data_IF_224145371188
#
_entry.id   IF_224145371188
#
_cell.length_a   1.000
_cell.length_b   1.000
_cell.length_c   1.000
_cell.angle_alpha   90.00
_cell.angle_beta   90.00
_cell.angle_gamma   90.00
#
_symmetry.space_group_name_H-M   'P 1'
#
loop_
_entity.id
_entity.type
_entity.pdbx_description
1 polymer ?
#
# COMPACT_ATOMS: atom_id res chain seq x y z
N UNK A 1 23.36 14.23 37.75
CA UNK A 1 23.38 15.15 37.10
C UNK A 1 22.83 15.77 35.56
N UNK A 2 21.89 16.85 35.69
CA UNK A 2 20.74 16.67 34.36
C UNK A 2 21.93 17.11 33.65
N UNK A 3 22.05 16.37 32.42
CA UNK A 3 22.52 16.79 30.82
C UNK A 3 23.47 15.47 30.74
N UNK A 4 23.55 14.72 31.57
CA UNK A 4 24.87 13.62 31.52
C UNK A 4 24.50 12.25 30.72
N UNK A 5 22.97 12.28 30.39
CA UNK A 5 22.20 11.36 29.32
C UNK A 5 22.70 9.90 30.41
N UNK A 6 22.37 9.79 31.24
CA UNK A 6 22.46 8.83 32.13
C UNK A 6 20.65 8.59 33.07
N UNK A 7 20.39 7.49 32.79
CA UNK A 7 19.28 7.20 33.90
C UNK A 7 19.52 7.31 35.50
N UNK A 8 18.33 7.52 36.21
CA UNK A 8 18.44 7.52 37.53
C UNK A 8 18.66 6.00 37.86
N UNK A 9 18.08 4.86 37.18
CA UNK A 9 18.54 3.14 37.26
C UNK A 9 19.09 2.83 36.13
N UNK A 10 20.38 2.22 36.05
CA UNK A 10 21.22 2.09 35.10
C UNK A 10 20.53 0.17 35.06
N UNK A 11 20.96 -0.23 33.85
CA UNK A 11 20.99 -1.77 33.71
C UNK A 11 21.86 -2.61 34.16
N UNK A 12 21.61 -3.68 34.97
CA UNK A 12 22.59 -3.95 36.19
C UNK A 12 23.45 -3.03 36.87
N UNK A 13 22.42 -2.13 37.83
CA UNK A 13 22.85 -0.90 38.87
C UNK A 13 23.54 -1.70 39.84
N UNK A 14 23.89 -3.23 39.88
CA UNK A 14 24.89 -3.88 40.67
C UNK A 14 26.16 -4.26 40.74
N UNK A 15 26.32 -3.88 38.98
CA UNK A 15 27.67 -4.45 38.41
C UNK A 15 28.63 -3.76 39.24
N UNK A 16 28.53 -2.45 39.71
CA UNK A 16 29.75 -2.02 41.07
C UNK A 16 30.24 -2.75 41.90
N UNK A 17 29.27 -3.56 42.39
CA UNK A 17 29.70 -4.37 43.73
C UNK A 17 30.70 -5.72 43.09
N UNK A 18 30.66 -6.07 42.17
CA UNK A 18 31.82 -6.73 41.53
C UNK A 18 33.24 -6.32 41.32
N UNK A 19 33.06 -4.51 41.96
CA UNK A 19 34.58 -4.16 41.80
C UNK A 19 34.86 -3.64 42.98
N UNK A 20 33.87 -3.56 43.91
CA UNK A 20 34.01 -2.50 45.36
C UNK A 20 34.64 -2.52 46.70
N UNK A 21 35.13 -3.76 46.74
CA UNK A 21 35.88 -4.78 47.25
C UNK A 21 37.76 -5.06 46.86
N UNK A 22 37.59 -4.45 45.40
CA UNK A 22 38.86 -4.64 44.88
C UNK A 22 40.00 -4.00 44.95
N UNK A 23 40.78 -4.43 45.95
CA UNK A 23 42.28 -3.44 46.26
C UNK A 23 43.67 -4.05 45.38
N UNK A 24 44.45 -3.05 45.12
CA UNK A 24 45.45 -3.86 44.33
C UNK A 24 46.58 -3.58 45.48
N UNK A 25 46.93 -4.62 44.97
CA UNK A 25 48.60 -4.84 46.72
C UNK A 25 49.70 -5.21 45.84
N UNK A 26 50.63 -4.53 46.25
CA UNK A 26 52.13 -4.56 45.58
C UNK A 26 52.96 -6.23 45.87
N UNK A 27 52.47 -6.76 46.80
CA UNK A 27 52.82 -8.30 47.26
C UNK A 27 51.63 -9.41 46.65
N UNK A 28 50.25 -8.84 45.72
CA UNK A 28 49.47 -9.64 45.24
C UNK A 28 50.61 -10.84 44.23
N UNK A 29 50.26 -11.84 44.42
CA UNK A 29 50.66 -13.00 43.48
C UNK A 29 50.01 -13.31 41.72
N UNK A 30 50.36 -14.05 41.08
CA UNK A 30 50.10 -14.04 39.73
C UNK A 30 48.69 -13.97 39.51
N UNK A 31 48.12 -15.33 40.46
CA UNK A 31 46.61 -15.42 40.35
C UNK A 31 45.77 -14.74 41.01
N UNK A 32 46.49 -13.78 42.04
CA UNK A 32 45.55 -12.95 42.57
C UNK A 32 44.93 -11.62 41.74
N UNK A 33 46.66 -11.30 41.12
CA UNK A 33 46.69 -10.17 39.85
C UNK A 33 45.54 -10.47 39.04
N UNK A 34 45.68 -12.02 38.55
CA UNK A 34 44.91 -12.59 37.00
C UNK A 34 43.25 -12.51 37.45
N UNK A 35 42.72 -13.24 39.02
CA UNK A 35 41.48 -13.01 39.20
C UNK A 35 41.17 -11.73 39.49
N UNK A 36 41.86 -10.46 39.72
CA UNK A 36 41.65 -9.24 39.52
C UNK A 36 41.03 -8.54 38.55
N UNK A 37 42.12 -8.87 37.45
CA UNK A 37 41.62 -8.89 36.28
C UNK A 37 40.05 -9.44 35.57
N UNK A 38 39.99 -10.65 35.91
CA UNK A 38 39.04 -11.64 35.54
C UNK A 38 37.79 -10.40 36.04
N UNK A 39 37.93 -10.19 37.23
CA UNK A 39 36.82 -9.49 37.77
C UNK A 39 36.18 -7.83 37.07
N UNK A 40 37.34 -7.28 36.69
CA UNK A 40 37.68 -5.90 36.06
C UNK A 40 37.11 -6.08 34.47
N UNK A 41 37.23 -7.32 34.03
CA UNK A 41 36.68 -7.40 32.60
C UNK A 41 34.86 -8.21 32.76
N UNK A 42 34.70 -8.55 33.54
CA UNK A 42 32.78 -9.00 33.76
C UNK A 42 33.05 -7.67 34.10
N UNK A 43 33.26 -6.56 34.97
CA UNK A 43 32.48 -5.55 34.89
C UNK A 43 32.30 -4.51 33.80
N UNK A 44 33.63 -4.36 32.82
CA UNK A 44 33.66 -3.94 31.55
C UNK A 44 32.71 -4.36 30.56
N UNK A 45 32.47 -5.50 30.57
CA UNK A 45 31.37 -6.32 29.82
C UNK A 45 29.78 -5.69 30.07
N UNK A 46 29.72 -5.60 31.46
CA UNK A 46 28.86 -4.96 32.14
C UNK A 46 28.33 -3.75 31.75
N UNK A 47 29.31 -2.95 31.86
CA UNK A 47 29.27 -1.45 30.79
C UNK A 47 29.33 -1.54 29.65
N UNK A 48 29.27 -2.69 28.94
CA UNK A 48 29.69 -2.49 27.53
C UNK A 48 28.30 -2.38 27.15
N UNK A 49 27.25 -3.61 27.75
CA UNK A 49 25.88 -3.95 27.76
C UNK A 49 25.19 -2.61 28.37
N UNK A 50 25.19 -2.11 29.40
CA UNK A 50 24.57 -1.32 29.29
C UNK A 50 24.78 0.68 28.53
N UNK A 51 26.36 0.47 28.16
CA UNK A 51 25.98 1.58 26.52
C UNK A 51 25.29 1.03 25.43
N UNK A 52 25.56 -0.15 25.42
CA UNK A 52 24.72 -0.79 24.07
C UNK A 52 23.08 -0.56 24.07
N UNK A 53 22.60 -0.85 25.54
CA UNK A 53 21.16 -0.62 25.26
C UNK A 53 21.01 0.97 25.52
N UNK A 54 21.59 1.70 26.11
CA UNK A 54 21.55 3.30 26.23
C UNK A 54 21.45 3.82 24.77
N UNK A 55 22.50 3.30 23.60
CA UNK A 55 22.24 3.35 22.39
C UNK A 55 21.36 2.73 20.98
N UNK A 56 20.85 1.76 21.42
CA UNK A 56 19.73 0.93 21.29
C UNK A 56 18.56 2.11 21.25
N UNK A 57 18.26 2.44 22.97
CA UNK A 57 16.73 3.32 23.36
C UNK A 57 17.42 4.99 22.33
N UNK A 58 18.32 5.23 22.12
CA UNK A 58 18.43 6.47 21.37
C UNK A 58 18.18 6.21 19.56
N UNK A 59 18.97 5.21 19.37
CA UNK A 59 19.09 5.06 17.82
C UNK A 59 17.62 4.67 17.53
N UNK A 60 17.13 3.97 17.79
CA UNK A 60 15.38 3.67 17.57
C UNK A 60 14.48 4.78 17.91
N UNK A 61 14.74 6.10 18.86
CA UNK A 61 13.82 6.93 19.63
C UNK A 61 13.01 6.20 20.68
N UNK A 62 12.98 5.16 20.94
CA UNK A 62 12.55 4.40 22.13
C UNK A 62 12.00 5.09 23.19
N UNK A 63 12.44 5.86 23.99
CA UNK A 63 12.22 7.08 25.12
C UNK A 63 11.09 8.03 24.59
N UNK A 64 10.95 8.61 23.42
CA UNK A 64 10.24 9.61 23.02
C UNK A 64 9.13 8.82 22.69
N UNK A 65 9.07 7.77 21.54
CA UNK A 65 8.26 7.58 21.59
C UNK A 65 6.67 6.46 22.41
N UNK A 66 8.00 6.04 23.27
CA UNK A 66 7.23 5.33 24.81
C UNK A 66 6.48 6.81 25.23
N UNK A 67 7.00 7.93 25.54
CA UNK A 67 6.60 8.85 26.46
C UNK A 67 5.92 9.53 25.48
N UNK A 68 5.54 9.35 24.41
CA UNK A 68 4.63 10.31 23.44
C UNK A 68 4.67 11.75 23.05
N UNK A 69 6.25 12.32 23.01
CA UNK A 69 6.65 13.29 22.95
C UNK A 69 6.30 13.89 21.58
N UNK A 70 6.76 12.66 20.28
CA UNK A 70 6.52 12.58 19.22
C UNK A 70 5.29 12.72 18.76
N UNK A 71 3.86 12.82 19.69
CA UNK A 71 2.94 13.69 18.75
C UNK A 71 2.72 14.76 18.83
N UNK A 72 3.20 15.25 20.29
CA UNK A 72 3.40 17.01 20.29
C UNK A 72 4.05 17.62 20.02
N UNK A 73 5.58 17.37 19.49
CA UNK A 73 6.86 17.52 18.51
C UNK A 73 6.31 17.83 16.80
N UNK A 74 5.38 16.86 16.45
CA UNK A 74 4.79 16.69 14.95
C UNK A 74 3.84 18.12 15.20
N UNK A 75 3.24 18.70 16.06
CA UNK A 75 2.04 19.76 15.71
C UNK A 75 3.50 21.08 15.39
N UNK A 76 4.22 21.23 15.65
CA UNK A 76 4.96 22.20 15.92
C UNK A 76 5.81 22.92 14.52
N UNK A 77 6.45 21.89 13.76
CA UNK A 77 7.16 21.88 12.78
C UNK A 77 6.42 22.12 11.39
N UNK A 78 6.20 22.23 10.37
CA UNK A 78 5.86 22.35 8.68
C UNK A 78 6.38 21.23 8.54
N UNK A 79 6.15 20.12 8.52
CA UNK A 79 6.66 18.62 7.88
C UNK A 79 5.71 18.89 6.89
N UNK A 80 6.46 18.52 5.99
CA UNK A 80 6.01 17.81 4.13
C UNK A 80 4.96 17.01 4.59
N UNK A 81 3.98 16.92 4.20
CA UNK A 81 2.54 16.26 4.47
C UNK A 81 2.98 14.65 3.50
N UNK A 82 3.37 14.01 4.02
CA UNK A 82 3.48 12.78 3.61
C UNK A 82 2.85 11.71 2.76
N UNK A 83 2.77 11.53 1.87
CA UNK A 83 1.84 11.29 0.42
C UNK A 83 1.36 9.92 1.13
N UNK A 84 0.30 9.25 0.51
CA UNK A 84 -0.21 7.88 0.44
C UNK A 84 0.65 7.21 0.35
N UNK A 85 1.47 7.24 -0.93
CA UNK A 85 2.32 6.17 -1.34
C UNK A 85 3.36 5.88 -0.76
N UNK A 86 3.85 7.36 0.09
CA UNK A 86 5.29 7.06 1.24
C UNK A 86 4.62 6.27 2.19
N UNK A 87 3.23 6.76 2.67
CA UNK A 87 3.12 5.84 3.95
C UNK A 87 3.08 4.60 3.58
N UNK A 88 2.33 4.00 2.40
CA UNK A 88 2.66 3.02 2.12
C UNK A 88 3.88 2.19 2.07
N UNK A 89 4.65 2.70 1.29
CA UNK A 89 6.33 2.68 1.08
C UNK A 89 7.05 2.02 2.89
N UNK A 90 6.65 2.67 3.69
CA UNK A 90 7.11 3.32 5.10
C UNK A 90 6.83 2.19 5.49
N UNK A 91 5.61 1.38 5.36
CA UNK A 91 4.96 0.21 5.64
C UNK A 91 5.56 -1.60 4.98
N UNK A 92 5.70 -1.04 3.92
CA UNK A 92 6.74 -2.07 3.73
C UNK A 92 7.97 -2.16 3.78
N UNK A 93 8.84 -1.35 3.88
CA UNK A 93 10.40 -1.12 4.69
C UNK A 93 10.46 -1.39 5.89
N UNK A 94 9.18 -1.18 6.95
CA UNK A 94 9.15 -1.58 8.30
C UNK A 94 10.35 -2.88 8.76
N UNK A 95 10.28 -4.01 7.60
CA UNK A 95 11.27 -4.83 8.38
C UNK A 95 12.56 -4.30 8.18
N UNK A 96 13.29 -3.32 7.74
CA UNK A 96 14.57 -2.83 7.66
C UNK A 96 14.84 -1.93 9.10
N UNK A 97 13.71 -1.79 9.87
CA UNK A 97 13.53 -1.11 11.30
C UNK A 97 14.71 -1.89 11.97
N UNK A 98 15.11 -3.23 12.14
CA UNK A 98 16.05 -3.70 13.05
C UNK A 98 17.39 -3.59 12.32
N UNK A 99 17.37 -3.02 11.01
CA UNK A 99 19.13 -2.84 11.21
C UNK A 99 19.46 -1.52 10.70
N UNK A 100 19.04 -0.88 10.84
CA UNK A 100 18.75 1.17 10.44
C UNK A 100 18.16 1.99 11.84
N UNK A 101 19.17 2.80 12.01
CA UNK A 101 18.66 3.61 13.39
C UNK A 101 17.55 4.81 12.70
N UNK A 102 16.28 4.61 13.47
CA UNK A 102 15.39 5.87 13.55
C UNK A 102 15.86 7.00 12.13
N UNK A 103 17.31 7.06 12.46
CA UNK A 103 17.42 8.73 11.87
C UNK A 103 18.11 8.44 10.42
N UNK A 104 18.89 7.50 10.19
CA UNK A 104 19.33 6.54 8.77
C UNK A 104 17.70 6.40 8.02
N UNK A 105 17.00 5.54 8.84
CA UNK A 105 16.08 5.88 7.98
C UNK A 105 14.86 6.81 7.38
N UNK A 106 15.15 8.13 8.18
CA UNK A 106 14.58 8.98 7.93
C UNK A 106 15.40 9.72 6.43
N UNK A 107 16.64 9.70 6.65
CA UNK A 107 17.84 10.00 5.71
C UNK A 107 17.09 9.48 4.24
N UNK A 108 17.10 8.14 4.49
CA UNK A 108 16.77 7.38 3.71
C UNK A 108 15.60 7.64 2.87
N UNK A 109 14.35 8.16 3.28
CA UNK A 109 13.23 8.53 2.61
C UNK A 109 13.20 9.80 2.32
N UNK A 110 14.13 10.65 2.85
CA UNK A 110 14.69 11.95 2.02
C UNK A 110 15.43 12.08 0.91
N UNK A 111 16.19 11.02 1.08
CA UNK A 111 17.52 10.47 -0.34
C UNK A 111 16.14 10.16 -1.30
N UNK A 112 15.33 8.66 -1.17
CA UNK A 112 14.42 8.42 -2.46
C UNK A 112 13.55 9.39 -2.81
N UNK A 113 12.88 10.72 -1.75
CA UNK A 113 11.79 11.44 -2.33
C UNK A 113 12.95 12.50 -3.44
N UNK A 114 14.50 13.05 -2.87
CA UNK A 114 15.28 13.72 -3.44
C UNK A 114 15.74 13.05 -5.62
N UNK A 115 15.85 11.81 -5.07
CA UNK A 115 15.93 10.85 -6.12
C UNK A 115 15.55 11.21 -6.95
N UNK A 116 13.91 10.85 -6.90
CA UNK A 116 12.88 11.14 -7.71
C UNK A 116 12.82 12.60 -8.16
N UNK A 117 13.00 13.55 -7.76
CA UNK A 117 12.55 14.69 -8.21
C UNK A 117 13.84 15.04 -8.99
N UNK A 118 15.16 14.78 -8.76
CA UNK A 118 16.17 14.54 -9.73
C UNK A 118 15.94 13.85 -10.76
N UNK A 119 15.70 12.91 -10.66
CA UNK A 119 15.18 12.17 -11.88
C UNK A 119 14.65 12.39 -12.46
N UNK A 120 13.40 13.25 -12.25
CA UNK A 120 11.89 13.97 -13.27
C UNK A 120 13.13 15.29 -13.81
N UNK A 121 13.64 15.94 -12.81
CA UNK A 121 14.35 17.13 -13.35
C UNK A 121 15.32 16.85 -14.51
N UNK A 122 16.41 16.18 -14.22
CA UNK A 122 17.32 15.39 -15.34
C UNK A 122 16.44 14.77 -16.53
N UNK A 123 15.30 14.10 -16.72
CA UNK A 123 14.47 13.70 -17.90
C UNK A 123 13.92 15.12 -18.57
N UNK A 124 13.56 15.80 -18.06
CA UNK A 124 13.17 17.37 -17.87
C UNK A 124 14.34 17.87 -19.16
N UNK A 125 15.57 18.07 -18.70
CA UNK A 125 16.79 18.60 -19.03
C UNK A 125 16.90 18.03 -20.11
N UNK A 126 16.69 16.88 -20.16
CA UNK A 126 16.91 15.43 -21.06
C UNK A 126 16.18 15.86 -22.16
N UNK A 127 14.80 16.57 -22.21
CA UNK A 127 14.09 16.55 -23.07
C UNK A 127 14.02 17.94 -23.87
N UNK A 128 14.51 18.85 -23.26
CA UNK A 128 14.76 20.58 -23.51
C UNK A 128 16.33 20.60 -24.30
N UNK A 129 17.36 19.50 -24.30
CA UNK A 129 18.25 19.51 -24.79
C UNK A 129 18.17 18.88 -26.31
N UNK A 130 16.96 17.78 -26.13
CA UNK A 130 16.39 16.80 -27.52
C UNK A 130 15.84 17.49 -28.43
N UNK A 131 15.34 19.01 -28.17
CA UNK A 131 14.40 19.88 -28.56
C UNK A 131 14.81 21.00 -28.60
N UNK A 132 16.67 21.35 -28.86
CA UNK A 132 17.55 22.66 -29.15
C UNK A 132 17.47 23.39 -28.23
N UNK A 133 16.60 23.22 -27.30
CA UNK A 133 16.89 24.56 -25.70
C UNK A 133 17.86 24.19 -25.11
N UNK A 134 18.73 25.11 -24.99
CA UNK A 134 20.44 25.08 -24.83
C UNK A 134 20.29 25.80 -23.29
N UNK A 135 19.28 27.04 -23.53
CA UNK A 135 19.44 28.03 -22.44
C UNK A 135 18.36 27.95 -21.29
N UNK A 136 18.28 28.42 -20.27
CA UNK A 136 17.31 28.15 -19.06
C UNK A 136 16.32 29.16 -19.47
N UNK A 137 16.16 30.14 -19.68
CA UNK A 137 15.42 31.05 -20.31
C UNK A 137 14.25 30.63 -21.37
N UNK A 138 14.88 29.92 -22.58
CA UNK A 138 13.92 29.82 -23.38
C UNK A 138 12.78 28.73 -22.96
N UNK A 139 13.52 27.52 -21.85
CA UNK A 139 12.31 26.49 -21.18
C UNK A 139 10.89 26.72 -20.64
N UNK A 140 10.95 27.96 -20.26
CA UNK A 140 9.53 28.77 -19.93
C UNK A 140 8.19 28.84 -21.10
N UNK A 141 9.16 29.17 -22.31
CA UNK A 141 7.94 29.33 -23.35
C UNK A 141 8.21 28.19 -24.09
N UNK A 142 8.55 27.24 -24.37
CA UNK A 142 8.84 26.07 -24.69
C UNK A 142 7.76 24.63 -23.90
N UNK A 143 7.97 25.14 -21.89
CA UNK A 143 6.87 24.29 -21.40
C UNK A 143 5.59 24.79 -21.54
N UNK A 144 5.13 26.34 -21.70
CA UNK A 144 3.80 26.64 -21.92
C UNK A 144 3.64 25.94 -23.38
N UNK A 145 4.10 26.33 -24.52
CA UNK A 145 3.62 26.02 -25.68
C UNK A 145 3.21 24.02 -25.51
N UNK A 146 4.28 23.34 -24.72
CA UNK A 146 3.86 21.90 -24.47
C UNK A 146 2.94 21.97 -23.45
N UNK A 147 2.59 22.22 -23.12
CA UNK A 147 1.26 22.45 -22.23
C UNK A 147 0.17 22.75 -22.80
N UNK A 148 -0.15 24.04 -23.21
CA UNK A 148 -1.08 24.02 -24.21
C UNK A 148 -1.14 22.86 -25.31
N UNK A 149 -0.04 22.17 -25.76
CA UNK A 149 -0.70 21.39 -26.81
C UNK A 149 -0.60 19.61 -26.16
N UNK A 150 -0.55 19.39 -25.17
CA UNK A 150 -0.75 18.14 -24.28
C UNK A 150 -2.46 19.09 -24.01
N UNK A 151 -3.02 19.59 -23.34
CA UNK A 151 -4.21 20.18 -22.70
C UNK A 151 -5.13 20.29 -24.13
N UNK A 152 -4.44 20.45 -25.46
CA UNK A 152 -5.39 20.33 -26.64
C UNK A 152 -5.41 19.04 -27.31
N UNK A 153 -4.27 17.69 -26.87
CA UNK A 153 -4.39 16.68 -27.23
C UNK A 153 -5.17 15.84 -26.07
N UNK A 154 -5.66 16.13 -24.79
CA UNK A 154 -6.04 15.64 -23.72
C UNK A 154 -7.63 15.71 -24.05
N UNK A 155 -7.79 16.87 -24.42
CA UNK A 155 -9.47 17.53 -24.75
C UNK A 155 -9.88 16.97 -25.94
N UNK A 156 -8.48 16.41 -26.66
CA UNK A 156 -9.48 15.83 -28.15
C UNK A 156 -9.44 14.35 -27.83
N UNK A 157 -8.84 13.68 -26.95
CA UNK A 157 -8.58 12.41 -26.29
C UNK A 157 -10.08 12.35 -25.75
N UNK A 158 -10.94 13.58 -24.29
CA UNK A 158 -11.70 13.65 -23.73
C UNK A 158 -12.85 13.47 -24.82
N UNK A 159 -13.22 14.50 -26.16
CA UNK A 159 -13.40 14.49 -27.33
C UNK A 159 -13.66 13.37 -27.83
N UNK A 160 -13.05 12.68 -28.42
CA UNK A 160 -12.78 11.23 -29.12
C UNK A 160 -13.93 10.14 -28.19
N UNK A 161 -13.24 9.84 -26.49
CA UNK A 161 -14.01 8.96 -25.74
C UNK A 161 -15.02 9.76 -25.42
N UNK A 162 -16.02 10.99 -25.54
CA UNK A 162 -17.30 11.33 -25.49
C UNK A 162 -18.03 11.23 -27.07
N UNK A 163 -17.21 11.57 -27.69
CA UNK A 163 -17.70 10.88 -29.23
C UNK A 163 -18.14 9.28 -29.28
N UNK A 164 -16.95 8.27 -28.49
CA UNK A 164 -17.41 6.95 -28.18
C UNK A 164 -18.76 6.76 -27.26
N UNK A 165 -19.35 8.04 -26.11
CA UNK A 165 -19.99 7.87 -25.24
C UNK A 165 -21.15 8.13 -25.75
N UNK A 166 -21.12 9.29 -26.69
CA UNK A 166 -22.38 10.20 -27.48
C UNK A 166 -23.08 9.28 -28.36
N UNK A 167 -23.14 8.08 -28.77
CA UNK A 167 -23.89 7.17 -28.67
C UNK A 167 -24.12 5.96 -27.84
N UNK A 168 -24.77 6.52 -27.16
CA UNK A 168 -25.81 5.57 -26.28
C UNK A 168 -25.27 5.36 -24.88
N UNK A 169 -26.81 5.92 -23.77
CA UNK A 169 -26.78 5.60 -22.50
C UNK A 169 -26.68 5.47 -20.97
N UNK A 170 -25.66 6.61 -21.07
CA UNK A 170 -25.36 7.01 -19.44
C UNK A 170 -26.51 7.15 -18.20
N UNK A 171 -27.98 7.29 -18.76
CA UNK A 171 -28.99 7.66 -17.65
C UNK A 171 -30.17 5.70 -17.53
N UNK A 172 -29.84 4.86 -18.73
CA UNK A 172 -30.62 3.71 -18.77
C UNK A 172 -30.50 2.49 -17.65
N UNK A 173 -29.13 2.24 -17.16
CA UNK A 173 -29.06 1.62 -16.42
C UNK A 173 -28.33 1.97 -14.78
N UNK A 174 -28.64 3.23 -14.03
CA UNK A 174 -28.05 3.86 -13.20
C UNK A 174 -28.79 2.99 -11.51
N UNK A 175 -29.96 2.33 -12.08
CA UNK A 175 -30.56 1.81 -10.86
C UNK A 175 -29.82 0.39 -10.42
N UNK A 176 -28.89 -0.56 -11.01
CA UNK A 176 -28.09 -1.45 -10.89
C UNK A 176 -26.40 -1.18 -11.25
N UNK A 177 -26.15 -0.25 -11.87
CA UNK A 177 -24.96 0.27 -11.77
C UNK A 177 -23.52 -0.04 -11.21
N UNK A 178 -24.07 0.13 -9.41
CA UNK A 178 -23.56 0.57 -8.82
C UNK A 178 -23.72 -1.34 -7.72
N UNK A 179 -23.62 -2.26 -8.33
CA UNK A 179 -24.68 -3.60 -7.98
C UNK A 179 -23.16 -4.67 -8.44
N UNK A 180 -22.74 -5.31 -7.44
CA UNK A 180 -22.20 -6.49 -7.80
C UNK A 180 -22.45 -7.41 -8.56
N UNK A 181 -21.47 -7.05 -10.12
CA UNK A 181 -21.74 -7.87 -11.12
C UNK A 181 -22.32 -7.37 -11.96
N UNK A 182 -22.38 -6.14 -12.29
CA UNK A 182 -22.99 -5.26 -13.39
C UNK A 182 -21.67 -4.97 -14.32
N UNK A 183 -20.07 -5.52 -14.18
CA UNK A 183 -19.32 -5.15 -15.14
C UNK A 183 -19.13 -6.32 -15.90
N UNK A 184 -20.08 -7.33 -15.29
CA UNK A 184 -19.95 -8.68 -15.84
C UNK A 184 -20.68 -9.26 -17.40
N UNK A 185 -21.91 -7.96 -17.16
CA UNK A 185 -23.18 -7.86 -18.15
C UNK A 185 -23.00 -7.24 -19.51
N UNK A 186 -23.45 -7.68 -20.32
CA UNK A 186 -23.52 -6.93 -21.61
C UNK A 186 -24.93 -6.19 -21.73
N UNK A 187 -24.69 -4.74 -22.26
CA UNK A 187 -25.76 -4.12 -22.44
C UNK A 187 -26.98 -4.36 -22.54
N UNK A 188 -27.27 -5.53 -22.92
CA UNK A 188 -28.90 -6.29 -23.56
C UNK A 188 -29.01 -6.99 -22.30
N UNK A 189 -27.95 -7.27 -21.57
CA UNK A 189 -28.49 -8.21 -20.17
C UNK A 189 -28.62 -7.03 -19.14
N UNK A 190 -27.80 -6.09 -19.16
CA UNK A 190 -28.06 -4.24 -18.29
C UNK A 190 -29.65 -4.36 -18.61
N UNK A 191 -30.24 -4.13 -19.53
CA UNK A 191 -31.48 -3.76 -20.04
C UNK A 191 -31.95 -4.88 -19.02
N UNK A 192 -32.16 -6.15 -19.91
CA UNK A 192 -32.99 -7.13 -18.91
C UNK A 192 -33.26 -7.44 -17.60
N UNK A 193 -32.02 -7.16 -17.06
CA UNK A 193 -31.90 -7.04 -15.47
C UNK A 193 -32.28 -5.53 -15.20
N UNK A 194 -32.07 -4.52 -15.38
CA UNK A 194 -33.26 -3.32 -15.30
C UNK A 194 -34.73 -3.61 -15.89
N UNK A 195 -35.24 -4.14 -16.48
CA UNK A 195 -36.49 -4.57 -16.89
C UNK A 195 -37.25 -5.33 -16.03
N UNK A 196 -36.03 -6.52 -15.34
CA UNK A 196 -36.71 -7.42 -14.60
C UNK A 196 -36.82 -6.90 -13.28
N UNK A 197 -36.21 -6.19 -12.44
CA UNK A 197 -35.78 -5.42 -11.22
C UNK A 197 -34.92 -6.42 -10.44
N UNK A 198 -33.93 -7.10 -11.10
CA UNK A 198 -32.87 -8.31 -10.82
C UNK A 198 -31.35 -7.66 -10.96
N UNK A 199 -30.94 -7.67 -9.91
CA UNK A 199 -29.80 -7.45 -9.37
C UNK A 199 -28.81 -8.23 -10.52
N UNK A 200 -27.40 -7.42 -11.03
CA UNK A 200 -26.80 -8.19 -12.00
C UNK A 200 -26.39 -9.48 -11.23
N UNK A 201 -26.07 -9.89 -10.38
CA UNK A 201 -25.12 -10.97 -9.34
C UNK A 201 -26.17 -12.06 -9.21
N UNK A 202 -27.51 -11.92 -9.27
CA UNK A 202 -28.75 -13.17 -9.51
C UNK A 202 -29.10 -12.99 -10.27
N UNK A 203 -29.04 -12.54 -11.64
CA UNK A 203 -29.12 -12.52 -12.84
C UNK A 203 -27.85 -13.76 -13.43
N UNK A 204 -26.04 -13.68 -13.21
CA UNK A 204 -25.87 -14.04 -13.46
C UNK A 204 -25.58 -15.37 -12.80
N UNK A 205 -25.74 -15.71 -11.15
CA UNK A 205 -26.33 -16.75 -11.01
C UNK A 205 -27.56 -17.73 -11.52
N UNK A 206 -28.50 -17.41 -11.85
CA UNK A 206 -29.50 -17.59 -12.47
C UNK A 206 -29.50 -18.30 -13.79
N UNK A 207 -28.71 -17.71 -14.84
CA UNK A 207 -27.66 -17.90 -16.06
C UNK A 207 -26.77 -18.95 -16.12
N UNK A 208 -26.18 -19.27 -15.15
CA UNK A 208 -25.29 -19.90 -14.98
C UNK A 208 -25.80 -21.03 -14.80
N UNK A 209 -26.78 -21.12 -13.89
CA UNK A 209 -27.52 -22.35 -13.69
C UNK A 209 -28.40 -22.85 -14.54
N UNK A 210 -28.81 -22.13 -15.39
CA UNK A 210 -29.80 -22.54 -17.02
C UNK A 210 -28.92 -23.11 -17.84
N UNK A 211 -27.61 -22.40 -17.95
CA UNK A 211 -26.82 -22.77 -19.11
C UNK A 211 -25.95 -23.99 -18.89
N UNK A 212 -25.49 -24.48 -17.10
CA UNK A 212 -25.44 -25.53 -16.85
C UNK A 212 -25.63 -26.22 -17.13
N UNK A 213 -27.26 -26.65 -16.71
CA UNK A 213 -28.47 -27.60 -17.08
C UNK A 213 -28.37 -27.80 -18.20
N UNK A 214 -28.75 -26.82 -19.20
CA UNK A 214 -28.86 -27.34 -20.64
C UNK A 214 -27.69 -27.94 -21.39
N UNK A 215 -26.96 -27.91 -20.98
CA UNK A 215 -25.51 -28.21 -21.20
C UNK A 215 -25.25 -29.85 -20.83
N UNK A 216 -25.43 -29.63 -19.46
CA UNK A 216 -25.63 -31.57 -19.13
C UNK A 216 -26.79 -32.50 -19.66
N UNK A 217 -27.98 -31.88 -20.11
CA UNK A 217 -29.17 -32.57 -20.92
C UNK A 217 -29.03 -32.89 -22.39
N UNK A 218 -27.80 -31.93 -22.66
CA UNK A 218 -27.70 -32.12 -23.94
C UNK A 218 -26.76 -32.96 -24.21
N UNK A 219 -25.78 -33.59 -23.17
CA UNK A 219 -24.94 -34.59 -23.06
C UNK A 219 -25.83 -36.07 -22.18
N UNK A 220 -27.18 -35.87 -22.15
CA UNK A 220 -27.92 -37.34 -21.77
C UNK A 220 -27.55 -37.19 -20.21
N UNK A 221 -26.74 -36.18 -19.29
CA UNK A 221 -26.99 -36.05 -17.91
C UNK A 221 -28.28 -35.67 -17.63
N UNK A 222 -28.99 -36.56 -16.38
CA UNK A 222 -29.72 -35.57 -15.82
C UNK A 222 -29.50 -34.56 -15.02
N UNK A 223 -29.96 -33.46 -15.38
CA UNK A 223 -29.75 -32.35 -14.12
C UNK A 223 -30.86 -32.14 -13.23
N UNK A 224 -30.38 -31.50 -11.95
CA UNK A 224 -30.97 -31.92 -10.32
C UNK A 224 -30.75 -30.37 -10.13
N UNK A 225 -30.65 -29.63 -10.74
CA UNK A 225 -30.60 -28.13 -10.16
C UNK A 225 -31.16 -27.42 -9.06
N UNK A 226 -31.22 -26.67 -8.27
CA UNK A 226 -32.49 -26.10 -7.60
C UNK A 226 -32.21 -24.98 -7.87
N UNK A 227 -33.35 -24.22 -8.79
CA UNK A 227 -33.15 -22.74 -8.96
C UNK A 227 -33.64 -22.06 -7.44
N UNK A 228 -32.97 -20.92 -7.57
CA UNK A 228 -32.82 -19.63 -6.29
C UNK A 228 -34.44 -19.32 -5.98
N UNK A 229 -34.94 -19.41 -4.57
CA UNK A 229 -36.21 -19.24 -4.29
C UNK A 229 -36.99 -17.94 -4.56
N UNK A 230 -36.27 -16.69 -4.91
CA UNK A 230 -36.47 -15.36 -6.01
C UNK A 230 -36.73 -16.04 -7.18
N UNK A 231 -36.61 -16.54 -7.75
CA UNK A 231 -37.00 -17.09 -9.44
C UNK A 231 -38.22 -17.47 -9.15
N UNK A 232 -39.28 -16.70 -9.37
CA UNK A 232 -40.85 -17.22 -9.74
C UNK A 232 -40.99 -17.82 -11.62
N UNK A 233 -42.04 -18.53 -11.71
CA UNK A 233 -42.25 -18.85 -12.74
C UNK A 233 -42.53 -17.79 -14.30
N UNK A 234 -42.42 -16.29 -13.74
CA UNK A 234 -42.68 -15.39 -14.91
C UNK A 234 -41.06 -14.92 -15.29
N UNK A 235 -40.14 -14.77 -13.91
CA UNK A 235 -38.88 -14.44 -13.98
C UNK A 235 -38.12 -15.51 -14.73
N UNK A 236 -38.39 -16.58 -14.39
CA UNK A 236 -37.64 -18.04 -15.16
C UNK A 236 -37.78 -17.90 -16.44
N UNK A 237 -38.89 -17.63 -16.87
CA UNK A 237 -39.43 -17.63 -18.49
C UNK A 237 -38.69 -16.37 -19.26
N UNK A 238 -38.79 -15.27 -18.41
CA UNK A 238 -38.25 -14.09 -18.99
C UNK A 238 -36.90 -14.43 -19.07
N UNK A 239 -35.82 -15.13 -18.56
CA UNK A 239 -34.70 -15.03 -18.38
C UNK A 239 -34.32 -16.00 -19.67
N UNK A 240 -35.40 -17.42 -19.64
CA UNK A 240 -35.67 -18.50 -20.31
C UNK A 240 -35.24 -18.18 -22.09
N UNK A 241 -36.21 -17.08 -22.00
CA UNK A 241 -36.82 -16.71 -23.38
C UNK A 241 -35.40 -15.70 -24.01
N UNK A 242 -35.08 -15.07 -23.20
CA UNK A 242 -33.77 -13.94 -23.40
C UNK A 242 -32.53 -14.86 -23.84
N UNK A 243 -32.25 -15.77 -22.91
CA UNK A 243 -31.19 -16.90 -23.12
C UNK A 243 -31.58 -17.68 -24.75
N UNK A 244 -32.36 -17.92 -24.88
CA UNK A 244 -32.54 -18.68 -26.45
C UNK A 244 -32.76 -17.64 -27.44
N UNK A 245 -33.35 -16.47 -27.49
CA UNK A 245 -33.18 -15.29 -28.25
C UNK A 245 -31.79 -14.95 -28.67
N UNK A 246 -30.92 -15.03 -27.31
CA UNK A 246 -29.31 -14.60 -27.45
C UNK A 246 -28.61 -16.09 -27.94
N UNK A 247 -28.79 -16.64 -28.38
CA UNK A 247 -28.10 -18.06 -28.60
C UNK A 247 -27.15 -19.17 -28.01
N UNK A 248 -27.76 -18.89 -26.18
CA UNK A 248 -27.43 -19.41 -25.51
C UNK A 248 -27.72 -20.80 -25.28
N UNK A 249 -28.78 -20.95 -25.64
CA UNK A 249 -29.90 -22.49 -25.15
C UNK A 249 -29.90 -22.51 -26.65
N UNK A 250 -30.74 -23.80 -26.72
CA UNK A 250 -31.86 -24.14 -27.76
C UNK A 250 -33.23 -24.41 -27.72
N UNK A 251 -34.26 -24.06 -28.22
CA UNK A 251 -35.54 -24.27 -28.20
C UNK A 251 -35.81 -25.71 -28.12
N UNK A 252 -34.95 -26.74 -28.29
CA UNK A 252 -35.32 -28.49 -28.76
C UNK A 252 -35.06 -29.12 -27.80
N UNK A 253 -34.66 -28.29 -26.12
CA UNK A 253 -34.06 -28.91 -25.45
C UNK A 253 -35.34 -29.28 -23.90
N UNK A 254 -36.64 -28.97 -24.22
CA UNK A 254 -37.98 -29.50 -23.67
C UNK A 254 -37.93 -31.13 -23.62
#
# INVERSE_FOLDING_TARGET
MPLRDDYEIEYDQDAETLISGLSVNYDDDDVEIELKRAHVDMYVRKLKERQRRKNIARDYNLVPAFLGKDKKDKEKAPKRKITKEEKELRLKLRPLYQFMSCKEFEDFFENMHKERILRAKIRELQRYRRNGITKMEESAEYEAARHKREKRKENKNIASSKRGKEDGKEGEFAAIENLPGFELLSDREKVLCSSLNLSPARYVTVKTIIIKDHLQKRQGIPSKSRLPSYLDKVLKKRILNFLTESGWISRDAS
#
